data_IF_326429260536
#
_entry.id   IF_326429260536
#
_cell.length_a   1.000
_cell.length_b   1.000
_cell.length_c   1.000
_cell.angle_alpha   90.00
_cell.angle_beta   90.00
_cell.angle_gamma   90.00
#
_symmetry.space_group_name_H-M   'P 1'
#
loop_
_entity.id
_entity.type
_entity.pdbx_description
1 polymer ?
#
# COMPACT_ATOMS: atom_id res chain seq x y z
N UNK A 1 -12.72 -11.66 15.77
CA UNK A 1 -11.68 -12.49 14.67
C UNK A 1 -12.19 -11.01 13.91
N UNK A 2 -13.21 -10.74 13.22
CA UNK A 2 -13.29 -9.69 12.09
C UNK A 2 -12.51 -8.39 12.15
N UNK A 3 -12.07 -7.73 12.96
CA UNK A 3 -11.32 -6.35 12.82
C UNK A 3 -9.85 -7.26 12.65
N UNK A 4 -9.41 -8.31 13.26
CA UNK A 4 -8.08 -9.00 13.50
C UNK A 4 -7.77 -9.22 11.64
N UNK A 5 -8.46 -9.60 11.16
CA UNK A 5 -8.84 -10.07 9.86
C UNK A 5 -8.03 -8.84 8.60
N UNK A 6 -9.31 -7.68 9.07
CA UNK A 6 -9.19 -6.27 8.50
C UNK A 6 -8.09 -5.85 8.51
N UNK A 7 -7.12 -5.95 9.49
CA UNK A 7 -6.21 -5.27 10.21
C UNK A 7 -4.71 -5.87 9.36
N UNK A 8 -4.82 -7.74 9.82
CA UNK A 8 -4.04 -8.03 8.45
C UNK A 8 -3.63 -8.42 7.21
N UNK A 9 -5.01 -7.66 6.84
CA UNK A 9 -4.86 -7.52 5.33
C UNK A 9 -4.56 -6.16 4.50
N UNK A 10 -4.62 -4.60 5.52
CA UNK A 10 -3.81 -4.13 5.02
C UNK A 10 -1.81 -4.08 5.84
N UNK A 11 -1.97 -4.83 6.50
CA UNK A 11 -0.71 -4.56 7.44
C UNK A 11 0.69 -5.90 6.68
N UNK A 12 0.10 -7.00 5.49
CA UNK A 12 0.95 -7.44 4.71
C UNK A 12 1.14 -7.07 3.33
N UNK A 13 0.62 -6.39 2.90
CA UNK A 13 1.72 -5.37 1.45
C UNK A 13 2.31 -4.80 2.34
N UNK A 14 1.84 -3.88 3.68
CA UNK A 14 2.86 -2.63 3.99
C UNK A 14 3.95 -3.58 4.19
N UNK A 15 4.47 -4.71 5.13
CA UNK A 15 5.68 -5.38 5.20
C UNK A 15 6.10 -5.75 3.85
N UNK A 16 5.45 -6.04 2.90
CA UNK A 16 5.69 -6.30 1.94
C UNK A 16 6.66 -5.45 0.90
N UNK A 17 6.25 -4.04 1.05
CA UNK A 17 6.77 -3.15 0.51
C UNK A 17 7.14 -2.44 1.36
N UNK A 18 7.41 -2.58 2.59
CA UNK A 18 8.74 -2.19 3.75
C UNK A 18 9.82 -3.12 3.42
N UNK A 19 10.08 -4.10 2.92
CA UNK A 19 11.10 -5.24 2.48
C UNK A 19 11.83 -4.75 1.77
N UNK A 20 11.06 -4.20 0.17
CA UNK A 20 11.53 -3.35 -0.96
C UNK A 20 12.16 -2.19 -0.42
N UNK A 21 11.35 -1.01 0.40
CA UNK A 21 11.72 0.30 0.62
C UNK A 21 13.22 0.08 1.78
N UNK A 22 13.27 -0.92 2.68
CA UNK A 22 14.85 -1.56 3.19
C UNK A 22 16.04 -1.79 2.17
N UNK A 23 15.73 -1.95 1.16
CA UNK A 23 16.70 -2.53 0.09
C UNK A 23 16.98 -1.75 -0.64
N UNK A 24 15.94 -0.07 -1.01
CA UNK A 24 16.40 1.09 -1.66
C UNK A 24 17.15 1.60 -0.78
N UNK A 25 16.71 2.03 0.12
CA UNK A 25 17.94 2.23 1.35
C UNK A 25 18.81 1.79 1.82
N UNK A 26 19.65 0.49 1.82
CA UNK A 26 20.63 -0.31 2.16
C UNK A 26 21.29 -0.79 1.07
N UNK A 27 20.72 -0.79 -0.18
CA UNK A 27 20.96 -1.07 -1.24
C UNK A 27 20.60 -1.13 -2.75
N UNK A 28 20.69 0.18 -2.79
CA UNK A 28 20.09 0.84 -3.97
C UNK A 28 20.03 0.11 -5.36
N UNK A 29 21.31 -0.52 -5.35
CA UNK A 29 21.85 -1.09 -7.13
C UNK A 29 20.72 -2.33 -7.34
N UNK A 30 21.01 -3.07 -6.14
CA UNK A 30 20.49 -4.16 -5.69
C UNK A 30 18.72 -4.02 -5.57
N UNK A 31 18.28 -3.20 -5.73
CA UNK A 31 16.76 -2.89 -5.45
C UNK A 31 16.63 -2.59 -6.78
N UNK A 32 17.11 -1.54 -7.64
CA UNK A 32 16.67 -1.10 -8.80
C UNK A 32 16.82 -2.50 -9.97
N UNK A 33 17.64 -3.23 -10.00
CA UNK A 33 17.66 -5.14 -10.27
C UNK A 33 16.72 -5.72 -10.37
N UNK A 34 16.37 -5.48 -8.95
CA UNK A 34 15.44 -6.37 -8.74
C UNK A 34 13.84 -6.29 -9.42
N UNK A 35 13.81 -4.74 -9.77
CA UNK A 35 12.95 -4.16 -10.31
C UNK A 35 13.36 -4.28 -12.33
N UNK A 36 13.79 -5.28 -12.43
CA UNK A 36 14.16 -5.25 -13.35
C UNK A 36 14.43 -3.38 -14.35
N UNK A 37 15.10 -2.60 -13.28
CA UNK A 37 15.71 -1.58 -13.61
C UNK A 37 17.41 -1.05 -13.82
N UNK A 38 17.98 -0.25 -14.55
CA UNK A 38 19.18 0.09 -15.01
C UNK A 38 19.08 0.93 -13.29
N UNK A 39 20.26 0.49 -12.92
CA UNK A 39 20.91 1.41 -11.79
C UNK A 39 21.36 2.92 -12.35
N UNK A 40 20.74 3.98 -12.27
CA UNK A 40 21.26 5.32 -12.94
C UNK A 40 22.34 5.69 -12.26
N UNK A 41 22.96 6.64 -13.15
CA UNK A 41 23.92 7.43 -12.27
C UNK A 41 23.99 8.79 -12.19
N UNK A 42 24.53 9.71 -11.90
CA UNK A 42 24.58 10.88 -11.66
C UNK A 42 23.35 11.65 -10.80
N UNK A 43 22.47 12.44 -11.64
CA UNK A 43 21.54 13.14 -10.98
C UNK A 43 20.11 12.42 -10.94
N UNK A 44 20.27 11.08 -11.98
CA UNK A 44 19.41 10.14 -12.37
C UNK A 44 19.08 9.11 -11.42
N UNK A 45 20.11 9.04 -10.39
CA UNK A 45 20.60 7.95 -9.72
C UNK A 45 20.03 8.43 -8.60
N UNK A 46 19.80 10.07 -7.88
CA UNK A 46 19.36 10.62 -7.04
C UNK A 46 17.86 10.83 -7.15
N UNK A 47 17.35 10.79 -8.16
CA UNK A 47 15.89 10.99 -8.85
C UNK A 47 15.62 9.42 -8.48
N UNK A 48 16.01 8.49 -9.04
CA UNK A 48 16.31 7.12 -8.68
C UNK A 48 15.35 6.37 -7.30
N UNK A 49 17.27 6.94 -6.47
CA UNK A 49 16.89 6.85 -5.22
C UNK A 49 15.38 7.06 -4.17
N UNK A 50 15.40 8.42 -4.35
CA UNK A 50 14.50 9.37 -3.72
C UNK A 50 13.07 9.37 -3.96
N UNK A 51 12.99 8.76 -5.44
CA UNK A 51 11.57 8.54 -5.73
C UNK A 51 10.94 7.34 -5.53
N UNK A 52 11.73 6.59 -5.37
CA UNK A 52 11.21 4.84 -5.21
C UNK A 52 11.33 4.51 -3.56
N UNK A 53 12.33 4.89 -3.22
CA UNK A 53 11.95 4.68 -1.70
C UNK A 53 11.33 5.45 -1.29
N UNK A 54 11.22 6.70 -1.40
CA UNK A 54 9.49 7.65 -0.66
C UNK A 54 8.26 6.90 -1.58
N UNK A 55 8.49 6.33 -2.30
CA UNK A 55 7.04 5.93 -2.81
C UNK A 55 6.89 4.29 -1.64
N UNK A 56 7.61 3.55 -1.53
CA UNK A 56 7.66 2.01 -0.81
C UNK A 56 7.27 2.78 0.57
N UNK A 57 8.36 3.42 0.94
CA UNK A 57 8.15 3.95 2.51
C UNK A 57 6.51 4.65 3.05
N UNK A 58 6.26 4.83 2.15
CA UNK A 58 5.34 5.92 1.97
C UNK A 58 4.03 4.82 2.17
N UNK A 59 3.62 3.67 1.28
CA UNK A 59 2.94 2.78 0.94
C UNK A 59 3.12 1.85 2.04
N UNK A 60 4.24 1.80 2.57
CA UNK A 60 4.40 1.22 4.21
C UNK A 60 3.81 1.64 5.11
N UNK A 61 4.29 2.78 5.35
CA UNK A 61 4.07 3.53 6.37
C UNK A 61 2.21 3.92 6.59
N UNK A 62 2.04 4.46 5.47
CA UNK A 62 0.39 4.62 5.53
C UNK A 62 -0.51 3.17 5.47
N UNK A 63 -0.42 2.17 5.68
CA UNK A 63 -0.70 0.28 5.38
C UNK A 63 -0.25 0.34 7.06
N UNK A 64 0.73 0.73 8.01
CA UNK A 64 0.96 0.24 9.14
C UNK A 64 0.17 1.18 9.97
N UNK A 65 0.58 2.59 9.75
CA UNK A 65 -0.44 3.41 10.41
C UNK A 65 -2.02 2.62 10.42
N UNK A 66 -2.71 2.86 9.18
CA UNK A 66 -3.90 2.73 9.09
C UNK A 66 -4.37 1.31 9.68
N UNK A 67 -3.61 0.70 9.71
CA UNK A 67 -3.75 -0.90 10.48
C UNK A 67 -3.71 -0.80 11.90
N UNK A 68 -2.56 -0.15 12.52
CA UNK A 68 -2.14 -0.05 13.54
C UNK A 68 -3.47 1.01 14.39
N UNK A 69 -3.69 2.08 13.86
CA UNK A 69 -4.93 2.91 14.00
C UNK A 69 -5.71 3.03 13.87
N UNK A 70 -6.50 1.70 12.86
CA UNK A 70 -7.53 1.75 12.02
C UNK A 70 -8.01 3.11 11.48
N UNK A 71 -7.07 3.80 10.95
CA UNK A 71 -7.15 5.47 10.19
C UNK A 71 -7.38 4.65 8.34
N UNK A 72 -8.59 4.96 8.22
CA UNK A 72 -9.07 4.64 6.87
C UNK A 72 -8.32 5.74 5.97
N UNK A 73 -8.06 6.58 6.02
CA UNK A 73 -7.58 7.87 5.11
C UNK A 73 -6.46 7.31 5.05
N UNK A 74 -5.42 6.73 6.26
CA UNK A 74 -4.06 6.48 5.59
C UNK A 74 -3.88 5.24 4.89
N UNK A 75 -5.01 4.19 5.15
CA UNK A 75 -5.39 2.87 4.60
C UNK A 75 -5.68 3.43 2.91
N UNK A 76 -6.46 4.48 2.43
CA UNK A 76 -6.84 5.03 1.49
C UNK A 76 -5.68 5.64 0.65
N UNK A 77 -4.95 6.84 1.42
CA UNK A 77 -3.43 7.08 0.97
C UNK A 77 -2.84 6.31 -0.02
N UNK A 78 -2.68 4.56 0.59
CA UNK A 78 -1.58 3.94 0.08
C UNK A 78 -2.73 3.12 -1.07
N UNK A 79 -3.74 3.04 -1.00
CA UNK A 79 -4.58 2.69 -2.21
C UNK A 79 -4.37 3.78 -3.45
N UNK A 80 -4.12 5.09 -3.44
CA UNK A 80 -4.12 5.57 -4.31
C UNK A 80 -2.72 5.65 -4.82
N UNK A 81 -1.73 5.32 -3.91
CA UNK A 81 -0.60 5.26 -4.84
C UNK A 81 -0.02 4.17 -5.47
N UNK A 82 -0.78 3.05 -5.19
CA UNK A 82 -0.45 2.31 -5.70
C UNK A 82 -1.40 2.17 -7.11
N UNK A 83 -2.33 2.57 -7.01
CA UNK A 83 -3.61 2.33 -8.06
C UNK A 83 -3.38 3.09 -9.19
N UNK A 84 -2.51 4.68 -8.94
CA UNK A 84 -1.88 5.36 -9.69
C UNK A 84 -0.22 4.52 -10.43
N UNK A 85 0.61 4.24 -9.68
CA UNK A 85 1.60 3.21 -10.11
C UNK A 85 1.28 2.40 -11.22
N UNK A 86 -0.07 1.52 -10.95
CA UNK A 86 -0.55 0.35 -11.96
C UNK A 86 -1.23 1.21 -13.13
N UNK A 87 -1.96 2.26 -12.60
CA UNK A 87 -2.32 2.92 -14.19
C UNK A 87 -1.01 3.75 -15.13
N UNK A 88 -0.06 4.04 -14.19
CA UNK A 88 1.22 4.61 -14.94
C UNK A 88 1.89 3.84 -15.42
N UNK A 89 1.88 2.20 -14.92
CA UNK A 89 2.78 1.33 -15.89
C UNK A 89 1.82 0.77 -16.95
N UNK A 90 0.51 0.82 -16.96
CA UNK A 90 -0.36 0.64 -18.20
C UNK A 90 -0.50 1.51 -19.28
N UNK A 91 -0.74 3.17 -18.73
CA UNK A 91 -0.17 3.91 -19.41
C UNK A 91 0.95 3.99 -20.36
N UNK A 92 1.97 3.83 -19.41
CA UNK A 92 3.69 3.25 -20.37
C UNK A 92 3.47 2.16 -21.48
N UNK A 93 3.11 1.33 -21.16
CA UNK A 93 2.92 0.16 -21.94
C UNK A 93 2.18 0.88 -23.19
N UNK A 94 1.52 1.11 -23.10
CA UNK A 94 0.13 2.14 -24.25
C UNK A 94 1.21 2.87 -25.17
N UNK A 95 1.61 3.59 -24.41
CA UNK A 95 1.64 5.20 -24.84
C UNK A 95 3.09 5.58 -25.06
N UNK A 96 4.28 4.93 -24.37
CA UNK A 96 5.54 5.01 -24.66
C UNK A 96 6.50 4.00 -24.98
N UNK A 97 5.92 2.57 -25.62
CA UNK A 97 6.94 1.97 -25.94
C UNK A 97 7.73 1.47 -24.97
N UNK A 98 7.06 1.28 -23.36
CA UNK A 98 7.74 0.55 -22.46
C UNK A 98 7.19 -1.51 -22.43
N UNK A 99 7.86 -1.94 -21.91
CA UNK A 99 7.27 -3.34 -22.00
C UNK A 99 7.03 -3.48 -20.92
N UNK A 100 5.57 -4.68 -21.02
CA UNK A 100 4.20 -4.53 -20.26
C UNK A 100 4.61 -5.24 -19.05
N UNK A 101 4.68 -4.89 -18.18
CA UNK A 101 5.33 -5.07 -16.58
C UNK A 101 4.08 -5.99 -15.71
N UNK A 102 3.71 -6.92 -16.29
CA UNK A 102 2.67 -7.59 -15.64
C UNK A 102 2.30 -8.28 -14.29
N UNK A 103 3.40 -8.59 -13.36
CA UNK A 103 4.27 -8.95 -12.39
C UNK A 103 3.77 -7.66 -11.23
N UNK A 104 4.53 -6.74 -11.79
CA UNK A 104 4.24 -5.36 -10.79
C UNK A 104 2.83 -4.70 -10.69
N UNK A 105 2.20 -4.71 -12.10
CA UNK A 105 0.89 -4.37 -12.27
C UNK A 105 0.37 -5.24 -11.27
N UNK A 106 0.08 -6.61 -11.44
CA UNK A 106 -0.58 -7.53 -10.33
C UNK A 106 -0.34 -7.39 -8.70
N UNK A 107 1.08 -7.27 -8.09
CA UNK A 107 1.01 -6.95 -6.91
C UNK A 107 0.37 -5.60 -6.64
N UNK A 108 0.37 -4.76 -7.24
CA UNK A 108 -0.08 -2.61 -7.51
C UNK A 108 -1.46 -3.51 -6.83
N UNK A 109 -2.54 -4.08 -8.03
CA UNK A 109 -3.86 -4.35 -7.90
C UNK A 109 -4.09 -5.19 -6.71
N UNK A 110 -3.50 -6.10 -6.87
CA UNK A 110 -3.63 -7.23 -5.09
C UNK A 110 -3.83 -6.28 -4.22
N UNK A 111 -2.54 -5.94 -4.08
CA UNK A 111 -2.33 -4.73 -2.74
C UNK A 111 -3.38 -4.11 -2.55
N UNK A 112 -3.87 -3.20 -3.26
CA UNK A 112 -5.07 -1.96 -3.38
C UNK A 112 -6.26 -2.92 -3.30
N UNK A 113 -6.30 -4.45 -3.63
CA UNK A 113 -7.97 -4.91 -3.82
C UNK A 113 -7.94 -5.59 -2.09
N UNK A 114 -6.56 -6.19 -1.49
CA UNK A 114 -6.78 -6.16 -0.01
C UNK A 114 -6.71 -5.32 0.72
N UNK A 115 -6.36 -3.73 0.92
CA UNK A 115 -6.26 -2.61 1.82
C UNK A 115 -7.82 -2.26 1.68
N UNK A 116 -8.24 -2.09 0.50
CA UNK A 116 -9.55 -1.05 0.24
C UNK A 116 -10.71 -2.50 1.08
N UNK A 117 -10.53 -3.97 1.33
CA UNK A 117 -11.39 -5.09 1.99
C UNK A 117 -10.74 -4.81 3.32
N UNK A 118 -10.10 -4.41 3.38
CA UNK A 118 -9.23 -3.85 5.11
C UNK A 118 -10.17 -2.70 5.59
N UNK A 119 -10.49 -1.88 4.47
CA UNK A 119 -11.24 -0.41 5.06
C UNK A 119 -13.10 -1.16 5.22
N UNK A 120 -13.38 -1.79 4.03
CA UNK A 120 -14.63 -1.94 4.25
C UNK A 120 -15.02 -2.61 5.46
N UNK A 121 -13.64 -3.72 6.22
CA UNK A 121 -13.95 -4.71 7.19
C UNK A 121 -14.39 -3.74 8.87
N UNK A 122 -13.06 -3.07 8.54
CA UNK A 122 -12.78 -1.88 9.50
C UNK A 122 -14.16 -0.91 9.96
N UNK A 123 -14.46 -0.32 8.76
CA UNK A 123 -15.56 0.57 8.65
C UNK A 123 -16.96 -0.76 9.31
N UNK A 124 -17.19 -1.63 8.56
CA UNK A 124 -18.40 -2.82 8.86
C UNK A 124 -17.85 -2.71 10.47
N UNK A 125 -17.15 -2.76 11.38
CA UNK A 125 -16.88 -3.06 12.50
C UNK A 125 -17.34 -2.48 13.44
N UNK A 126 -16.13 -1.22 13.40
CA UNK A 126 -17.00 0.22 13.99
C UNK A 126 -18.43 0.16 14.35
N UNK A 127 -19.09 0.06 12.89
CA UNK A 127 -20.37 1.07 13.09
C UNK A 127 -21.24 -0.18 14.04
N UNK A 128 -20.69 -1.28 13.91
CA UNK A 128 -21.40 -2.72 14.83
C UNK A 128 -21.33 -2.54 15.94
N UNK A 129 -20.15 -1.44 16.85
CA UNK A 129 -19.91 -1.44 17.98
C UNK A 129 -20.79 -0.50 18.41
N UNK A 130 -20.69 0.58 17.72
CA UNK A 130 -21.39 1.77 18.62
C UNK A 130 -23.22 1.30 18.42
N UNK A 131 -23.24 0.49 17.53
CA UNK A 131 -24.76 -0.09 18.02
C UNK A 131 -25.04 -1.06 18.68
N UNK A 132 -24.21 -1.71 18.87
CA UNK A 132 -24.08 -2.75 20.15
C UNK A 132 -24.18 -1.45 21.73
N UNK A 133 -23.26 -0.23 21.56
CA UNK A 133 -23.34 0.08 23.02
C UNK A 133 -24.59 1.52 23.26
N UNK A 134 -25.28 1.81 21.97
CA UNK A 134 -26.91 2.00 21.95
C UNK A 134 -27.60 1.70 22.25
N UNK A 135 -27.67 0.36 22.41
CA UNK A 135 -28.74 -0.20 22.34
C UNK A 135 -28.72 -1.16 24.10
N UNK A 136 -27.48 -1.25 24.32
CA UNK A 136 -27.24 -1.33 25.93
C UNK A 136 -27.67 0.41 26.57
N UNK A 137 -27.37 0.90 26.13
CA UNK A 137 -27.71 2.51 27.50
C UNK A 137 -29.36 2.48 27.43
N UNK A 138 -30.10 2.13 26.07
CA UNK A 138 -31.39 2.32 26.19
C UNK A 138 -32.20 1.20 26.86
N UNK A 139 -31.42 -0.33 27.05
CA UNK A 139 -32.25 -0.85 28.26
C UNK A 139 -31.92 -0.92 29.57
N UNK A 140 -30.82 0.18 29.77
CA UNK A 140 -30.60 0.40 31.41
C UNK A 140 -31.85 2.05 32.08
N UNK A 141 -32.02 1.72 30.59
CA UNK A 141 -33.17 3.83 31.04
C UNK A 141 -34.43 3.27 31.16
#
# INVERSE_FOLDING_TARGET
MLQFVGRLLSILPGLLFLSVAYNWVTNPSKAANDLDMIYLEGLGRSTQIGDFSAFFISVSLFCIIGSLFKNISFLFSAVIILSSAAIMRILSWQLYEADFSGFSIGVEIISSIMILLSIIIIKKSSKQNTASEANIDEEES
#
